data_IF_696526602007
#
_entry.id   IF_696526602007
#
_cell.length_a   1.000
_cell.length_b   1.000
_cell.length_c   1.000
_cell.angle_alpha   90.00
_cell.angle_beta   90.00
_cell.angle_gamma   90.00
#
_symmetry.space_group_name_H-M   'P 1'
#
loop_
_entity.id
_entity.type
_entity.pdbx_description
1 polymer ?
#
# COMPACT_ATOMS: atom_id res chain seq x y z
N UNK A 1 2.95 12.41 -14.43
CA UNK A 1 1.69 12.27 -13.65
C UNK A 1 2.29 11.41 -12.33
N UNK A 2 1.31 11.17 -10.67
CA UNK A 2 1.78 10.62 -9.59
C UNK A 2 0.44 9.39 -9.57
N UNK A 3 1.12 8.69 -9.22
CA UNK A 3 0.42 6.90 -9.17
C UNK A 3 0.48 6.52 -7.70
N UNK A 4 -0.93 6.41 -6.98
CA UNK A 4 -0.46 5.46 -5.86
C UNK A 4 -0.71 4.10 -5.90
N UNK A 5 0.25 3.58 -5.81
CA UNK A 5 -0.09 1.66 -5.87
C UNK A 5 -0.07 1.26 -4.77
N UNK A 6 -1.77 0.70 -4.60
CA UNK A 6 -2.12 0.21 -3.31
C UNK A 6 -1.73 -1.26 -3.30
N UNK A 7 -0.96 -1.56 -2.10
CA UNK A 7 -0.62 -3.26 -2.04
C UNK A 7 -1.55 -3.92 -1.15
N UNK A 8 -2.51 -4.81 -1.63
CA UNK A 8 -3.35 -5.53 -1.17
C UNK A 8 -2.73 -6.97 -0.84
N UNK A 9 -2.55 -7.66 0.43
CA UNK A 9 -2.34 -9.01 0.28
C UNK A 9 -3.68 -9.67 1.86
N UNK A 10 -3.15 -11.27 1.52
CA UNK A 10 -4.11 -11.70 2.76
C UNK A 10 -3.35 -11.69 4.31
N UNK A 11 -3.75 -11.91 5.18
CA UNK A 11 -3.07 -11.87 6.41
C UNK A 11 -3.34 -13.11 7.19
N UNK A 12 -2.36 -14.42 7.01
CA UNK A 12 -2.76 -15.46 7.31
C UNK A 12 -2.91 -15.65 8.93
N UNK A 13 -3.94 -16.29 9.62
CA UNK A 13 -4.10 -15.87 10.65
C UNK A 13 -2.72 -16.83 11.89
N UNK A 14 -2.16 -17.41 11.44
CA UNK A 14 -0.59 -17.72 11.90
C UNK A 14 0.49 -16.55 11.90
N UNK A 15 -0.04 -15.77 10.96
CA UNK A 15 1.47 -15.11 10.68
C UNK A 15 2.22 -15.40 9.47
N UNK A 16 3.26 -14.80 9.46
CA UNK A 16 4.22 -15.18 8.22
C UNK A 16 5.66 -15.94 9.12
N UNK A 17 6.51 -16.44 8.75
CA UNK A 17 7.65 -17.01 8.80
C UNK A 17 8.35 -15.76 8.81
N UNK A 18 9.75 -15.55 9.51
CA UNK A 18 10.44 -15.05 9.48
C UNK A 18 11.68 -15.03 8.15
N UNK A 19 11.55 -16.11 7.38
CA UNK A 19 12.20 -16.29 6.32
C UNK A 19 11.13 -16.00 5.02
N UNK A 20 9.63 -15.80 5.04
CA UNK A 20 8.62 -15.18 4.31
C UNK A 20 8.55 -13.60 4.80
N UNK A 21 8.76 -13.42 5.92
CA UNK A 21 8.72 -11.89 6.25
C UNK A 21 10.07 -11.10 5.35
N UNK A 22 11.23 -11.97 5.89
CA UNK A 22 12.18 -11.59 5.22
C UNK A 22 12.86 -11.12 3.32
N UNK A 23 11.91 -12.53 2.76
CA UNK A 23 12.00 -12.52 1.37
C UNK A 23 10.92 -11.16 0.99
N UNK A 24 9.51 -11.18 1.75
CA UNK A 24 8.84 -10.07 0.67
C UNK A 24 9.45 -8.54 1.17
N UNK A 25 10.67 -8.55 2.26
CA UNK A 25 10.94 -6.86 2.91
C UNK A 25 11.86 -6.82 1.94
N UNK A 26 12.87 -7.79 1.46
CA UNK A 26 13.72 -8.06 0.25
C UNK A 26 13.20 -7.42 -1.19
N UNK A 27 12.52 -8.08 -1.52
CA UNK A 27 11.10 -7.71 -2.24
C UNK A 27 10.69 -6.06 -2.57
N UNK A 28 10.49 -6.19 -1.48
CA UNK A 28 10.04 -4.52 -1.75
C UNK A 28 11.28 -3.43 -1.53
N UNK A 29 12.73 -3.89 -0.71
CA UNK A 29 13.54 -3.15 -0.90
C UNK A 29 13.74 -3.01 -2.22
N UNK A 30 14.15 -4.04 -3.13
CA UNK A 30 14.65 -4.09 -4.15
C UNK A 30 13.73 -3.07 -5.33
N UNK A 31 12.81 -2.97 -5.30
CA UNK A 31 11.81 -1.80 -6.06
C UNK A 31 12.17 -0.26 -5.33
N UNK A 32 12.09 -0.31 -4.06
CA UNK A 32 12.57 1.13 -3.34
C UNK A 32 13.72 1.53 -3.75
N UNK A 33 14.56 0.83 -3.90
CA UNK A 33 15.84 1.08 -4.03
C UNK A 33 16.28 1.52 -6.12
N UNK A 34 15.58 0.42 -6.94
CA UNK A 34 15.30 0.61 -8.36
C UNK A 34 14.66 2.19 -8.62
N UNK A 35 13.55 2.37 -7.97
CA UNK A 35 12.82 3.70 -8.32
C UNK A 35 13.14 4.94 -7.56
N UNK A 36 14.40 4.68 -6.97
CA UNK A 36 14.90 5.52 -6.19
C UNK A 36 16.16 6.04 -7.48
N UNK A 37 17.41 5.06 -7.90
CA UNK A 37 17.96 5.30 -8.79
C UNK A 37 17.37 6.44 -9.89
N UNK A 38 16.06 5.50 -10.48
CA UNK A 38 15.41 5.94 -11.64
C UNK A 38 14.64 7.50 -11.49
N UNK A 39 14.64 8.25 -10.19
CA UNK A 39 14.22 9.71 -9.71
C UNK A 39 12.55 9.58 -9.84
N UNK A 40 12.15 8.30 -9.89
CA UNK A 40 10.51 8.06 -9.77
C UNK A 40 9.81 7.77 -8.66
N UNK A 41 10.42 7.62 -7.40
CA UNK A 41 9.93 6.98 -6.41
C UNK A 41 9.61 8.27 -5.32
N UNK A 42 8.35 8.20 -5.16
CA UNK A 42 8.15 9.86 -4.31
C UNK A 42 7.59 9.57 -2.66
N UNK A 43 7.50 8.09 -2.57
CA UNK A 43 7.17 7.64 -1.21
C UNK A 43 6.69 6.41 -1.43
N UNK A 44 6.53 5.53 -0.23
CA UNK A 44 6.65 4.24 0.16
C UNK A 44 6.51 3.62 1.44
N UNK A 45 5.41 3.12 2.16
CA UNK A 45 5.44 2.90 3.65
C UNK A 45 4.43 1.29 3.71
N UNK A 46 5.37 0.64 4.74
CA UNK A 46 4.13 -0.39 5.16
C UNK A 46 3.04 -0.17 5.86
N UNK A 47 2.06 -0.58 6.00
CA UNK A 47 1.49 -0.97 7.08
C UNK A 47 0.99 -1.79 8.16
N UNK A 48 1.40 -1.55 9.24
CA UNK A 48 1.18 -2.64 10.29
C UNK A 48 -0.31 -3.73 10.55
N UNK A 49 -0.35 -4.61 11.06
CA UNK A 49 -1.68 -5.64 10.58
C UNK A 49 -3.24 -4.58 11.19
N UNK A 50 -3.61 -5.61 10.61
CA UNK A 50 -4.89 -5.12 10.66
C UNK A 50 -5.26 -5.19 12.29
N UNK A 51 -4.45 -6.05 12.61
CA UNK A 51 -4.86 -6.23 14.28
C UNK A 51 -4.49 -4.88 14.43
N UNK A 52 -3.85 -3.92 14.67
CA UNK A 52 -3.70 -2.76 15.21
C UNK A 52 -4.16 -1.87 14.43
N UNK A 53 -5.32 -1.68 13.73
CA UNK A 53 -5.94 -0.87 13.32
C UNK A 53 -7.03 -0.06 14.15
N UNK A 54 -7.49 1.16 14.00
CA UNK A 54 -8.60 2.12 15.08
C UNK A 54 -9.55 2.51 13.60
N UNK A 55 -10.65 2.14 13.40
CA UNK A 55 -11.71 3.13 12.81
C UNK A 55 -12.26 3.88 13.32
N UNK A 56 -12.53 5.44 12.68
CA UNK A 56 -13.30 5.93 13.37
C UNK A 56 -14.41 6.26 12.20
N UNK A 57 -15.85 6.37 12.78
CA UNK A 57 -16.65 6.85 11.62
C UNK A 57 -17.72 7.84 12.45
N UNK A 58 -17.88 8.96 11.45
CA UNK A 58 -18.79 10.31 12.22
C UNK A 58 -20.07 9.87 11.81
N UNK A 59 -20.86 9.61 13.21
CA UNK A 59 -23.00 9.78 12.99
C UNK A 59 -23.25 11.00 13.95
N UNK A 60 -23.82 11.67 13.14
CA UNK A 60 -24.84 12.50 14.15
C UNK A 60 -23.93 13.54 14.48
N UNK A 61 -22.44 13.85 13.84
CA UNK A 61 -21.44 14.75 14.74
C UNK A 61 -20.71 14.08 15.51
N UNK A 62 -21.20 12.86 15.78
CA UNK A 62 -20.18 12.14 17.01
C UNK A 62 -18.85 11.52 16.63
N UNK A 63 -17.89 11.08 16.84
CA UNK A 63 -17.08 10.30 16.28
C UNK A 63 -17.31 9.19 17.00
N UNK A 64 -17.33 7.99 16.16
CA UNK A 64 -17.45 6.44 16.40
C UNK A 64 -15.92 5.69 16.45
N UNK A 65 -15.77 4.96 17.78
CA UNK A 65 -14.04 4.95 16.94
C UNK A 65 -14.76 3.27 17.65
N UNK A 66 -13.78 2.57 16.52
CA UNK A 66 -13.82 0.80 16.88
C UNK A 66 -12.44 0.47 16.56
N UNK A 67 -11.63 -0.39 17.45
CA UNK A 67 -10.50 -1.27 16.94
C UNK A 67 -10.84 -2.33 15.83
N UNK A 68 -10.08 -2.36 15.23
CA UNK A 68 -9.64 -3.44 13.78
C UNK A 68 -10.13 -2.27 12.67
N UNK A 69 -10.48 -2.92 11.72
CA UNK A 69 -10.48 -2.68 9.96
C UNK A 69 -11.89 -2.14 10.75
N UNK A 70 -12.38 -0.95 9.32
CA UNK A 70 -13.62 -0.61 9.16
C UNK A 70 -14.54 -1.83 8.63
N UNK A 71 -13.84 -2.50 8.01
CA UNK A 71 -14.35 -3.69 7.44
C UNK A 71 -13.43 -5.11 7.44
N UNK A 72 -14.14 -6.52 7.34
CA UNK A 72 -13.14 -7.53 7.31
C UNK A 72 -13.78 -8.26 5.58
N UNK A 73 -12.28 -8.12 5.38
CA UNK A 73 -11.68 -8.55 4.11
C UNK A 73 -10.78 -9.69 3.99
N UNK A 74 -10.65 -10.07 2.63
CA UNK A 74 -9.60 -11.31 2.22
C UNK A 74 -8.05 -10.89 2.26
N UNK A 75 -8.70 -9.84 1.55
CA UNK A 75 -7.18 -9.12 1.39
C UNK A 75 -7.66 -7.47 1.79
N UNK A 76 -6.36 -7.55 2.56
CA UNK A 76 -6.13 -5.74 3.25
C UNK A 76 -5.46 -5.37 2.75
N UNK A 77 -5.13 -3.63 3.38
CA UNK A 77 -4.09 -2.96 2.60
C UNK A 77 -3.60 -3.28 3.43
N UNK A 78 -2.18 -3.20 2.85
CA UNK A 78 -0.65 -3.92 3.24
C UNK A 78 0.58 -2.59 3.13
N UNK A 79 0.01 -1.46 2.21
CA UNK A 79 1.38 -0.50 2.06
C UNK A 79 0.80 -0.09 0.83
N UNK A 80 1.62 1.10 0.39
CA UNK A 80 1.34 1.92 -0.68
C UNK A 80 2.84 2.65 -1.20
N UNK A 81 2.99 2.33 -2.49
CA UNK A 81 3.88 3.71 -3.13
C UNK A 81 3.66 4.54 -3.82
N UNK A 82 4.02 5.92 -4.00
CA UNK A 82 3.69 6.56 -5.03
C UNK A 82 5.06 7.10 -6.03
N UNK A 83 4.55 6.71 -6.99
CA UNK A 83 5.79 7.02 -7.89
C UNK A 83 5.26 8.18 -8.96
N UNK A 84 6.37 8.57 -9.38
CA UNK A 84 6.18 9.79 -10.83
C UNK A 84 6.87 8.68 -12.05
N UNK A 85 5.37 8.60 -12.65
CA UNK A 85 5.21 7.79 -14.33
C UNK A 85 4.90 8.56 -15.13
N UNK A 86 5.43 8.76 -16.92
CA UNK A 86 4.51 9.06 -17.64
C UNK A 86 3.38 8.98 -17.79
N UNK A 87 2.86 7.26 -17.71
CA UNK A 87 1.95 7.02 -18.45
C UNK A 87 1.72 5.85 -17.19
N UNK A 88 0.27 5.09 -17.80
CA UNK A 88 -0.39 4.03 -17.33
C UNK A 88 0.48 2.97 -17.38
N UNK A 89 0.63 2.98 -18.51
CA UNK A 89 1.56 1.76 -18.85
C UNK A 89 2.76 1.73 -18.26
N UNK A 90 3.88 2.78 -17.65
CA UNK A 90 4.89 2.61 -17.48
C UNK A 90 4.29 2.35 -15.40
N UNK A 91 3.66 3.01 -15.38
CA UNK A 91 2.75 2.52 -13.67
C UNK A 91 2.69 0.94 -13.40
N UNK A 92 1.85 0.57 -14.72
CA UNK A 92 1.76 -1.18 -14.52
C UNK A 92 3.13 -2.19 -14.49
N UNK A 93 4.23 -1.55 -15.49
CA UNK A 93 5.26 -2.22 -15.21
C UNK A 93 5.83 -2.02 -13.89
N UNK A 94 5.87 -1.28 -12.90
CA UNK A 94 6.35 -0.98 -11.82
C UNK A 94 5.64 -1.35 -11.12
N UNK A 95 4.04 -1.27 -11.11
CA UNK A 95 3.09 -2.39 -10.33
C UNK A 95 3.53 -3.68 -10.73
N UNK A 96 4.23 -4.47 -11.72
CA UNK A 96 4.31 -5.97 -12.01
C UNK A 96 5.55 -6.04 -11.19
N UNK A 97 6.45 -5.25 -10.78
CA UNK A 97 7.19 -5.67 -9.58
C UNK A 97 7.45 -5.65 -7.97
N UNK A 98 6.08 -5.19 -8.26
CA UNK A 98 5.71 -5.23 -6.41
C UNK A 98 5.40 -6.37 -6.20
N UNK A 99 5.83 -6.92 -4.42
CA UNK A 99 5.97 -8.02 -4.27
C UNK A 99 3.93 -8.08 -3.81
N UNK A 100 3.33 -9.16 -3.83
CA UNK A 100 2.01 -8.96 -3.14
C UNK A 100 1.49 -10.92 -2.15
N UNK A 101 2.71 -11.38 -2.66
CA UNK A 101 2.34 -12.49 -2.17
C UNK A 101 2.38 -12.99 -0.62
N UNK A 102 1.66 -12.89 0.24
CA UNK A 102 1.55 -13.73 1.39
C UNK A 102 1.46 -14.92 1.38
N UNK A 103 1.47 -16.04 1.99
CA UNK A 103 1.23 -17.09 2.09
C UNK A 103 0.33 -17.71 1.11
N UNK A 104 0.57 -18.56 0.14
CA UNK A 104 -0.61 -18.77 -0.60
C UNK A 104 -0.53 -17.66 -1.87
N UNK A 105 0.24 -16.96 -2.16
CA UNK A 105 0.55 -16.22 -3.62
C UNK A 105 -0.87 -15.33 -3.79
N UNK A 106 -1.93 -15.00 -2.89
CA UNK A 106 -2.83 -13.73 -3.42
C UNK A 106 -2.37 -12.15 -3.17
N UNK A 107 -2.75 -11.53 -3.51
CA UNK A 107 -2.85 -10.33 -3.68
C UNK A 107 -2.94 -9.40 -4.08
N UNK A 108 -3.20 -8.52 -4.74
CA UNK A 108 -3.03 -7.39 -5.87
C UNK A 108 -2.21 -5.95 -5.74
N UNK A 109 -2.02 -5.21 -6.66
CA UNK A 109 -1.87 -3.91 -6.81
C UNK A 109 -2.68 -3.35 -7.46
N UNK A 110 -3.49 -2.02 -7.04
CA UNK A 110 -4.34 -1.47 -7.21
C UNK A 110 -3.70 -0.33 -7.78
N UNK A 111 -3.79 0.21 -8.79
CA UNK A 111 -3.03 1.61 -9.27
C UNK A 111 -4.18 2.43 -9.08
N UNK A 112 -3.62 3.96 -8.81
CA UNK A 112 -4.68 4.63 -8.68
C UNK A 112 -3.39 6.02 -8.99
N UNK A 113 -4.34 6.83 -9.92
CA UNK A 113 -3.86 8.21 -10.66
C UNK A 113 -4.48 9.31 -9.32
N UNK A 114 -2.92 10.21 -9.17
CA UNK A 114 -3.23 10.65 -8.06
C UNK A 114 -3.16 12.42 -9.19
N UNK A 115 -4.68 12.87 -8.75
CA UNK A 115 -4.68 14.17 -9.30
C UNK A 115 -4.24 15.64 -9.35
N UNK A 116 -3.68 15.22 -8.01
CA UNK A 116 -3.22 16.60 -7.03
C UNK A 116 -3.72 17.69 -6.97
N UNK A 117 -3.39 18.16 -6.27
CA UNK A 117 -4.03 19.38 -5.43
C UNK A 117 -3.13 20.06 -5.99
N UNK A 118 -4.10 21.37 -6.84
CA UNK A 118 -2.89 22.85 -7.11
C UNK A 118 -2.67 23.44 -6.39
N UNK A 119 -3.42 23.68 -5.61
CA UNK A 119 -3.56 25.23 -4.36
C UNK A 119 -4.29 24.77 -3.13
N UNK A 120 -3.68 24.27 -2.12
CA UNK A 120 -4.41 24.32 -0.75
C UNK A 120 -3.94 25.56 -0.32
N UNK A 121 -5.06 26.20 0.16
CA UNK A 121 -4.67 27.75 0.71
C UNK A 121 -4.29 27.89 1.47
N UNK A 122 -2.54 27.76 1.93
CA UNK A 122 -2.02 27.84 3.71
C UNK A 122 -2.63 28.91 4.29
N UNK A 123 -3.63 28.66 4.96
CA UNK A 123 -4.12 29.65 5.79
C UNK A 123 -4.22 29.86 6.99
#
# INVERSE_FOLDING_TARGET
>A
MRYMMLVYSTEPPEGLSRDEEEQIRAGHRRVMEEAGRRGVLQGAEPLASTSSATSVRMRDGIAMITDGPFAETKEHLAGYYILECENLDEAIEWAAKIPTKCRGGEGCIEIRPLPGIRSVPHG
#
